data_IF_859555133447
#
_entry.id   IF_859555133447
#
_cell.length_a   1.000
_cell.length_b   1.000
_cell.length_c   1.000
_cell.angle_alpha   90.00
_cell.angle_beta   90.00
_cell.angle_gamma   90.00
#
_symmetry.space_group_name_H-M   'P 1'
#
loop_
_entity.id
_entity.type
_entity.pdbx_description
1 polymer ?
#
# COMPACT_ATOMS: atom_id res chain seq x y z
N UNK A 1 -85.76 -127.48 -36.93
CA UNK A 1 -85.08 -126.40 -36.37
C UNK A 1 -84.71 -125.35 -36.62
N UNK A 2 -84.96 -124.86 -37.99
CA UNK A 2 -85.53 -123.61 -38.75
C UNK A 2 -86.69 -122.59 -38.55
N UNK A 3 -87.53 -123.31 -37.67
CA UNK A 3 -88.87 -122.92 -37.27
C UNK A 3 -88.66 -121.93 -36.09
N UNK A 4 -87.78 -122.06 -35.31
CA UNK A 4 -87.23 -121.59 -33.66
C UNK A 4 -86.46 -120.13 -34.17
N UNK A 5 -85.12 -120.03 -35.00
CA UNK A 5 -84.73 -118.77 -35.29
C UNK A 5 -85.85 -118.00 -35.93
N UNK A 6 -85.97 -118.24 -36.97
CA UNK A 6 -86.34 -117.37 -37.94
C UNK A 6 -87.89 -116.66 -36.98
N UNK A 7 -88.73 -116.98 -36.88
CA UNK A 7 -89.82 -116.97 -35.72
C UNK A 7 -89.35 -115.60 -34.57
N UNK A 8 -88.69 -116.39 -33.57
CA UNK A 8 -87.51 -115.23 -33.23
C UNK A 8 -87.26 -114.08 -33.77
N UNK A 9 -86.33 -114.13 -34.66
CA UNK A 9 -85.78 -112.90 -35.34
C UNK A 9 -87.29 -111.97 -35.93
N UNK A 10 -88.45 -112.61 -36.24
CA UNK A 10 -89.52 -111.76 -36.70
C UNK A 10 -90.04 -110.97 -35.85
N UNK A 11 -90.29 -111.89 -34.74
CA UNK A 11 -90.61 -111.20 -33.30
C UNK A 11 -90.26 -110.04 -32.82
N UNK A 12 -88.97 -109.92 -32.51
CA UNK A 12 -87.58 -109.41 -32.48
C UNK A 12 -87.84 -107.85 -33.32
N UNK A 13 -87.73 -108.18 -34.44
CA UNK A 13 -87.95 -107.22 -35.60
C UNK A 13 -89.27 -106.58 -35.99
N UNK A 14 -90.29 -107.19 -34.89
CA UNK A 14 -91.61 -106.47 -35.34
C UNK A 14 -91.57 -105.69 -33.85
N UNK A 15 -91.36 -106.18 -32.72
CA UNK A 15 -91.09 -105.52 -31.33
C UNK A 15 -90.18 -104.19 -31.58
N UNK A 16 -89.03 -104.31 -32.35
CA UNK A 16 -88.32 -103.23 -32.71
C UNK A 16 -88.81 -102.22 -33.52
N UNK A 17 -89.91 -102.91 -34.80
CA UNK A 17 -90.43 -101.43 -35.71
C UNK A 17 -91.87 -100.82 -34.78
N UNK A 18 -92.67 -101.54 -34.06
CA UNK A 18 -93.15 -100.85 -32.75
C UNK A 18 -92.70 -99.86 -32.22
N UNK A 19 -91.46 -100.56 -31.53
CA UNK A 19 -90.97 -99.21 -30.85
C UNK A 19 -89.88 -97.68 -31.43
N UNK A 20 -89.82 -98.34 -32.85
CA UNK A 20 -89.26 -97.01 -33.33
C UNK A 20 -90.88 -95.96 -34.26
N UNK A 21 -91.75 -97.21 -34.21
CA UNK A 21 -93.22 -96.38 -34.57
C UNK A 21 -93.67 -95.85 -33.40
N UNK A 22 -93.65 -95.57 -32.41
CA UNK A 22 -94.36 -95.47 -30.94
C UNK A 22 -92.93 -94.01 -30.75
N UNK A 23 -91.62 -94.19 -31.39
CA UNK A 23 -90.44 -92.92 -30.46
C UNK A 23 -91.03 -91.97 -32.24
N UNK A 24 -91.22 -92.06 -32.81
CA UNK A 24 -91.75 -91.35 -34.64
C UNK A 24 -93.08 -90.79 -34.02
N UNK A 25 -93.66 -91.23 -33.34
CA UNK A 25 -94.87 -91.11 -32.69
C UNK A 25 -95.16 -89.76 -31.96
N UNK A 26 -94.23 -89.85 -30.96
CA UNK A 26 -93.57 -89.38 -29.91
C UNK A 26 -92.94 -87.83 -30.47
N UNK A 27 -91.58 -88.11 -31.29
CA UNK A 27 -90.88 -86.59 -32.29
C UNK A 27 -92.31 -86.10 -32.97
N UNK A 28 -93.06 -86.60 -33.81
CA UNK A 28 -94.10 -85.84 -34.54
C UNK A 28 -94.75 -85.06 -33.38
N UNK A 29 -95.33 -85.40 -32.13
CA UNK A 29 -96.11 -84.73 -31.53
C UNK A 29 -95.18 -83.63 -30.71
N UNK A 30 -93.78 -83.76 -30.52
CA UNK A 30 -92.78 -82.92 -29.92
C UNK A 30 -92.45 -81.67 -31.19
N UNK A 31 -92.37 -81.82 -32.29
CA UNK A 31 -92.17 -81.11 -33.01
C UNK A 31 -93.32 -80.62 -33.49
N UNK A 32 -94.56 -80.55 -33.72
CA UNK A 32 -95.98 -80.13 -33.47
C UNK A 32 -96.17 -79.14 -32.63
N UNK A 33 -95.60 -79.40 -31.10
CA UNK A 33 -95.81 -78.82 -29.86
C UNK A 33 -94.44 -77.74 -29.99
N UNK A 34 -93.62 -77.79 -30.35
CA UNK A 34 -92.45 -76.80 -30.50
C UNK A 34 -92.90 -75.82 -31.58
N UNK A 35 -93.58 -76.29 -32.35
CA UNK A 35 -94.05 -75.35 -34.10
C UNK A 35 -95.06 -74.69 -33.04
N UNK A 36 -95.75 -74.63 -32.49
CA UNK A 36 -97.09 -74.17 -31.96
C UNK A 36 -96.27 -73.18 -30.93
N UNK A 37 -95.21 -73.48 -30.18
CA UNK A 37 -94.40 -72.50 -29.02
C UNK A 37 -94.00 -71.22 -30.03
N UNK A 38 -93.09 -71.70 -31.19
CA UNK A 38 -92.71 -70.01 -32.15
C UNK A 38 -93.15 -69.96 -32.65
N UNK A 39 -94.84 -70.42 -33.19
CA UNK A 39 -96.10 -69.49 -33.65
C UNK A 39 -96.52 -68.56 -32.67
N UNK A 40 -96.33 -69.07 -30.99
CA UNK A 40 -96.72 -68.39 -30.12
C UNK A 40 -95.78 -66.75 -29.81
N UNK A 41 -94.33 -67.43 -29.79
CA UNK A 41 -93.65 -66.26 -29.31
C UNK A 41 -93.31 -65.90 -30.72
N UNK A 42 -93.89 -65.43 -32.09
CA UNK A 42 -93.58 -64.72 -33.34
C UNK A 42 -95.29 -63.83 -32.58
N UNK A 43 -95.69 -64.48 -32.27
CA UNK A 43 -97.30 -63.24 -31.96
C UNK A 43 -97.08 -62.36 -30.79
N UNK A 44 -96.56 -62.85 -29.80
CA UNK A 44 -95.72 -61.70 -28.59
C UNK A 44 -94.78 -60.89 -29.20
N UNK A 45 -93.75 -61.28 -29.73
CA UNK A 45 -93.02 -60.18 -30.38
C UNK A 45 -93.64 -58.74 -31.36
N UNK A 46 -94.69 -59.75 -31.98
CA UNK A 46 -95.56 -58.75 -32.46
C UNK A 46 -96.36 -57.60 -31.90
N UNK A 47 -97.09 -58.51 -30.99
CA UNK A 47 -97.47 -57.72 -30.20
C UNK A 47 -96.69 -56.76 -29.19
N UNK A 48 -95.62 -56.84 -28.72
CA UNK A 48 -94.69 -56.25 -28.19
C UNK A 48 -94.31 -55.11 -28.96
N UNK A 49 -94.09 -55.02 -30.33
CA UNK A 49 -93.62 -54.08 -31.55
C UNK A 49 -94.84 -53.37 -31.64
N UNK A 50 -96.23 -53.68 -31.56
CA UNK A 50 -97.31 -52.75 -31.83
C UNK A 50 -97.29 -51.86 -30.58
N UNK A 51 -96.89 -52.23 -29.55
CA UNK A 51 -97.09 -51.63 -28.15
C UNK A 51 -96.49 -50.62 -27.67
N UNK A 52 -94.64 -50.98 -28.75
CA UNK A 52 -93.73 -49.93 -28.52
C UNK A 52 -93.86 -48.47 -29.22
N UNK A 53 -94.56 -49.31 -30.38
CA UNK A 53 -95.39 -48.13 -31.11
C UNK A 53 -96.00 -46.94 -30.59
N UNK A 54 -97.27 -47.78 -29.88
CA UNK A 54 -97.84 -46.84 -28.81
C UNK A 54 -97.16 -45.80 -27.82
N UNK A 55 -96.28 -46.81 -27.51
CA UNK A 55 -95.24 -45.98 -26.31
C UNK A 55 -94.57 -44.05 -27.15
N UNK A 56 -93.97 -44.83 -28.45
CA UNK A 56 -93.67 -43.58 -28.81
C UNK A 56 -94.45 -42.65 -29.39
N UNK A 57 -95.30 -43.18 -29.61
CA UNK A 57 -96.90 -41.54 -29.79
C UNK A 57 -97.03 -41.41 -28.29
N UNK A 58 -97.20 -42.16 -27.40
CA UNK A 58 -97.62 -41.14 -26.34
C UNK A 58 -96.31 -39.94 -25.76
N UNK A 59 -94.96 -40.39 -25.86
CA UNK A 59 -93.89 -39.91 -25.96
C UNK A 59 -93.89 -38.78 -26.84
N UNK A 60 -94.27 -38.14 -27.68
CA UNK A 60 -94.24 -37.17 -28.67
C UNK A 60 -95.49 -36.33 -28.39
N UNK A 61 -96.55 -36.96 -27.93
CA UNK A 61 -97.89 -36.47 -27.17
C UNK A 61 -97.46 -35.86 -25.60
N UNK A 62 -96.23 -36.50 -25.08
CA UNK A 62 -96.20 -35.97 -23.50
C UNK A 62 -94.78 -34.65 -24.28
N UNK A 63 -94.33 -35.23 -25.07
CA UNK A 63 -93.07 -33.41 -25.49
C UNK A 63 -94.00 -32.13 -25.47
N UNK A 64 -95.07 -32.68 -26.51
CA UNK A 64 -95.96 -31.44 -27.01
C UNK A 64 -96.59 -30.81 -25.85
N UNK A 65 -96.94 -31.39 -24.55
CA UNK A 65 -97.12 -31.41 -23.53
C UNK A 65 -96.25 -30.03 -22.73
N UNK A 66 -95.03 -31.03 -22.37
CA UNK A 66 -93.79 -30.49 -21.83
C UNK A 66 -93.81 -29.16 -22.44
N UNK A 67 -93.73 -28.50 -24.08
CA UNK A 67 -93.53 -27.65 -24.85
C UNK A 67 -94.53 -26.54 -24.71
N UNK A 68 -96.01 -27.14 -24.82
CA UNK A 68 -97.32 -26.57 -24.02
C UNK A 68 -97.41 -26.30 -22.28
N UNK A 69 -96.75 -26.47 -21.80
CA UNK A 69 -96.41 -26.48 -19.86
C UNK A 69 -95.56 -25.62 -19.89
N UNK A 70 -95.62 -24.30 -21.21
CA UNK A 70 -94.09 -23.26 -20.99
C UNK A 70 -94.99 -22.59 -19.46
N UNK A 71 -93.87 -22.41 -18.15
CA UNK A 71 -93.68 -21.48 -17.13
C UNK A 71 -92.43 -22.02 -16.84
N UNK A 72 -92.07 -20.22 -16.96
CA UNK A 72 -90.40 -19.48 -16.88
C UNK A 72 -89.05 -20.44 -16.25
N UNK A 73 -88.29 -21.05 -17.14
CA UNK A 73 -87.19 -21.46 -16.54
C UNK A 73 -86.08 -20.74 -15.68
N UNK A 74 -86.42 -19.51 -16.27
CA UNK A 74 -85.13 -18.57 -15.65
C UNK A 74 -85.30 -18.16 -14.88
N UNK A 75 -86.62 -18.08 -13.65
CA UNK A 75 -86.63 -18.02 -12.25
C UNK A 75 -86.02 -18.84 -11.43
N UNK A 76 -86.44 -19.53 -11.99
CA UNK A 76 -86.10 -20.96 -10.81
C UNK A 76 -84.61 -20.87 -11.01
N UNK A 77 -83.47 -21.40 -12.40
CA UNK A 77 -82.57 -21.23 -12.44
C UNK A 77 -81.97 -19.76 -11.75
N UNK A 78 -81.82 -18.59 -11.28
CA UNK A 78 -82.16 -17.67 -10.79
C UNK A 78 -82.15 -17.97 -9.32
N UNK A 79 -83.13 -18.56 -8.92
CA UNK A 79 -83.53 -18.74 -7.38
C UNK A 79 -82.09 -19.71 -7.16
N UNK A 80 -82.09 -20.81 -7.46
CA UNK A 80 -81.09 -21.49 -7.38
C UNK A 80 -79.72 -21.27 -7.53
N UNK A 81 -79.17 -20.41 -7.97
CA UNK A 81 -77.82 -19.39 -8.30
C UNK A 81 -77.93 -18.76 -7.28
N UNK A 82 -78.80 -18.01 -6.81
CA UNK A 82 -78.66 -17.22 -5.52
C UNK A 82 -78.76 -17.74 -4.43
N UNK A 83 -79.26 -18.97 -3.98
CA UNK A 83 -79.11 -19.76 -3.04
C UNK A 83 -77.63 -20.84 -3.25
N UNK A 84 -77.28 -20.87 -4.17
CA UNK A 84 -75.22 -21.47 -4.20
C UNK A 84 -74.38 -19.84 -3.90
N UNK A 85 -74.83 -19.16 -4.10
CA UNK A 85 -73.89 -17.90 -4.16
C UNK A 85 -74.15 -17.88 -2.39
N UNK A 86 -75.14 -17.81 -2.24
CA UNK A 86 -75.60 -17.33 -0.87
C UNK A 86 -74.70 -18.22 0.30
N UNK A 87 -74.16 -19.64 -0.46
CA UNK A 87 -74.03 -20.84 0.49
C UNK A 87 -72.96 -20.46 0.38
N UNK A 88 -72.47 -19.99 -0.69
CA UNK A 88 -70.89 -19.82 -0.61
C UNK A 88 -70.44 -18.61 -0.11
N UNK A 89 -70.98 -17.82 0.24
CA UNK A 89 -70.36 -16.95 1.04
C UNK A 89 -71.08 -16.62 2.42
N UNK A 90 -71.95 -17.44 3.28
CA UNK A 90 -71.99 -18.55 4.19
C UNK A 90 -70.62 -18.90 4.63
N UNK A 91 -70.15 -19.68 3.35
CA UNK A 91 -68.39 -20.61 3.73
C UNK A 91 -67.65 -19.58 3.72
N UNK A 92 -67.67 -18.57 2.45
CA UNK A 92 -66.48 -17.44 2.89
C UNK A 92 -66.69 -16.67 4.08
N UNK A 93 -67.90 -16.31 4.53
CA UNK A 93 -67.93 -15.97 5.85
C UNK A 93 -67.21 -16.50 6.74
N UNK A 94 -67.60 -17.83 7.16
CA UNK A 94 -67.16 -19.00 7.92
C UNK A 94 -65.62 -18.59 7.98
N UNK A 95 -65.00 -18.82 6.84
CA UNK A 95 -63.49 -18.82 6.59
C UNK A 95 -62.54 -17.40 7.26
N UNK A 96 -63.87 -16.38 6.65
CA UNK A 96 -63.28 -15.09 7.25
C UNK A 96 -63.08 -14.86 8.57
N UNK A 97 -64.05 -15.15 9.04
CA UNK A 97 -64.06 -15.33 10.95
C UNK A 97 -63.14 -15.95 11.50
N UNK A 98 -62.92 -17.30 11.06
CA UNK A 98 -61.51 -18.12 11.28
C UNK A 98 -60.12 -17.49 11.37
N UNK A 99 -60.26 -16.97 10.28
CA UNK A 99 -58.82 -16.37 9.55
C UNK A 99 -58.84 -15.39 10.19
N UNK A 100 -60.09 -14.08 10.44
CA UNK A 100 -59.81 -13.03 11.36
C UNK A 100 -59.16 -13.53 12.67
N UNK A 101 -59.58 -14.31 13.43
CA UNK A 101 -59.73 -15.45 14.78
C UNK A 101 -58.02 -15.38 14.98
N UNK A 102 -57.67 -16.32 13.29
CA UNK A 102 -56.08 -16.57 13.64
C UNK A 102 -54.68 -15.39 13.71
N UNK A 103 -55.78 -13.98 12.66
CA UNK A 103 -54.65 -13.00 12.83
C UNK A 103 -54.39 -12.32 14.05
N UNK A 104 -55.56 -12.09 15.05
CA UNK A 104 -55.96 -11.67 16.50
C UNK A 104 -54.60 -12.78 17.29
N UNK A 105 -54.69 -13.84 16.90
CA UNK A 105 -53.75 -15.01 18.24
C UNK A 105 -52.11 -14.52 17.15
N UNK A 106 -52.12 -15.02 15.86
CA UNK A 106 -50.68 -13.94 15.90
C UNK A 106 -50.55 -12.91 15.98
N UNK A 107 -51.19 -11.88 16.26
CA UNK A 107 -50.33 -10.54 16.27
C UNK A 107 -50.27 -10.80 17.81
N UNK A 108 -51.13 -11.12 18.95
CA UNK A 108 -50.75 -11.65 20.52
C UNK A 108 -49.50 -12.10 20.44
N UNK A 109 -49.17 -13.15 19.69
CA UNK A 109 -47.54 -14.13 19.52
C UNK A 109 -46.64 -12.99 18.81
N UNK A 110 -46.92 -12.29 17.96
CA UNK A 110 -45.89 -11.00 17.95
C UNK A 110 -45.39 -10.34 18.55
N UNK A 111 -46.49 -9.72 19.65
CA UNK A 111 -46.37 -8.86 20.77
C UNK A 111 -45.74 -9.35 22.08
N UNK A 112 -46.06 -10.74 22.32
CA UNK A 112 -45.10 -11.29 22.88
C UNK A 112 -43.52 -11.59 22.53
N UNK A 113 -43.18 -11.83 21.43
CA UNK A 113 -41.84 -12.13 20.68
C UNK A 113 -41.45 -10.76 20.66
N UNK A 114 -42.12 -9.64 20.55
CA UNK A 114 -41.28 -8.07 20.55
C UNK A 114 -40.88 -8.19 21.50
N UNK A 115 -41.59 -7.84 22.83
CA UNK A 115 -41.05 -7.78 24.22
C UNK A 115 -39.81 -9.05 24.43
N UNK A 116 -40.10 -10.19 23.77
CA UNK A 116 -38.28 -10.89 24.42
C UNK A 116 -37.60 -10.38 23.36
N UNK A 117 -37.47 -9.75 22.36
CA UNK A 117 -36.64 -9.44 21.71
C UNK A 117 -35.86 -7.95 21.92
N UNK A 118 -37.18 -7.74 22.71
CA UNK A 118 -36.40 -6.11 23.68
C UNK A 118 -35.48 -6.39 24.66
N UNK A 119 -35.70 -7.49 25.15
CA UNK A 119 -35.33 -7.83 26.63
C UNK A 119 -33.79 -9.03 26.35
N UNK A 120 -33.85 -9.05 24.97
CA UNK A 120 -32.54 -9.60 24.91
C UNK A 120 -31.76 -9.09 24.06
N UNK A 121 -31.84 -7.88 23.58
CA UNK A 121 -31.31 -6.62 23.17
C UNK A 121 -30.93 -5.82 24.32
N UNK A 122 -31.41 -5.85 25.08
CA UNK A 122 -30.95 -4.86 27.16
C UNK A 122 -29.90 -5.78 27.24
N UNK A 123 -30.20 -7.08 27.32
CA UNK A 123 -29.03 -8.21 27.73
C UNK A 123 -27.60 -8.08 27.02
N UNK A 124 -27.91 -8.08 25.57
CA UNK A 124 -26.87 -7.68 24.91
C UNK A 124 -25.96 -6.93 25.17
N UNK A 125 -27.20 -5.72 25.41
CA UNK A 125 -26.21 -4.04 25.30
C UNK A 125 -25.14 -4.04 26.96
N UNK A 126 -25.84 -5.08 27.67
CA UNK A 126 -25.00 -4.87 29.11
C UNK A 126 -23.76 -6.08 29.02
N UNK A 127 -23.99 -6.89 28.43
CA UNK A 127 -22.97 -8.02 28.01
C UNK A 127 -21.75 -7.33 27.22
N UNK A 128 -22.48 -6.27 26.35
CA UNK A 128 -20.97 -5.48 25.65
C UNK A 128 -20.29 -4.53 26.16
N UNK A 129 -21.09 -4.12 26.83
CA UNK A 129 -20.29 -3.10 28.57
C UNK A 129 -19.70 -3.91 29.21
N UNK A 130 -20.07 -4.95 29.41
CA UNK A 130 -19.05 -5.98 30.56
C UNK A 130 -17.68 -6.25 30.01
N UNK A 131 -18.28 -6.73 28.31
CA UNK A 131 -16.74 -6.60 27.38
C UNK A 131 -16.01 -6.05 27.58
N UNK A 132 -16.28 -4.87 26.91
CA UNK A 132 -15.53 -3.33 27.13
C UNK A 132 -14.89 -3.10 28.16
N UNK A 133 -15.36 -3.19 29.22
CA UNK A 133 -15.12 -3.04 31.19
C UNK A 133 -13.61 -3.86 31.16
N UNK A 134 -13.94 -5.63 30.54
CA UNK A 134 -13.03 -6.41 30.70
C UNK A 134 -12.25 -6.23 29.65
N UNK A 135 -11.99 -6.03 28.73
CA UNK A 135 -11.16 -5.32 27.30
C UNK A 135 -10.20 -4.64 28.00
N UNK A 136 -10.87 -3.06 28.28
CA UNK A 136 -10.17 -2.36 29.22
C UNK A 136 -8.85 -2.30 30.40
N UNK A 137 -9.67 -3.80 31.20
CA UNK A 137 -8.89 -4.53 32.15
C UNK A 137 -7.97 -4.91 32.02
N UNK A 138 -7.93 -6.04 30.95
CA UNK A 138 -7.07 -6.90 30.03
C UNK A 138 -5.84 -6.16 29.56
N UNK A 139 -6.27 -5.01 29.21
CA UNK A 139 -5.04 -3.68 28.38
C UNK A 139 -4.53 -3.29 29.69
N UNK A 140 -5.07 -2.98 30.53
CA UNK A 140 -4.04 -2.16 32.20
C UNK A 140 -3.72 -3.34 32.43
N UNK A 141 -3.89 -4.65 32.68
CA UNK A 141 -3.39 -5.43 32.71
C UNK A 141 -1.73 -6.06 32.24
N UNK A 142 -2.12 -5.88 30.49
CA UNK A 142 -1.09 -6.05 30.00
C UNK A 142 0.16 -5.10 29.78
N UNK A 143 -0.05 -3.37 29.90
CA UNK A 143 0.68 -2.70 30.36
C UNK A 143 1.87 -2.87 31.65
N UNK A 144 0.97 -3.54 32.85
CA UNK A 144 1.49 -3.85 33.79
C UNK A 144 2.48 -5.17 34.22
N UNK A 145 2.15 -5.86 32.83
CA UNK A 145 3.18 -7.39 33.16
C UNK A 145 4.47 -7.01 33.16
N UNK A 146 4.83 -7.68 34.37
CA UNK A 146 6.46 -7.07 34.45
C UNK A 146 7.03 -8.04 33.49
N UNK A 147 8.19 -7.25 33.05
CA UNK A 147 8.89 -7.82 32.04
C UNK A 147 9.43 -9.21 32.62
N UNK A 148 9.57 -10.07 31.48
CA UNK A 148 10.32 -11.42 32.09
C UNK A 148 11.90 -11.02 32.05
N UNK A 149 12.74 -11.81 32.90
CA UNK A 149 13.79 -11.90 33.36
C UNK A 149 14.73 -12.12 31.46
N UNK A 150 14.34 -12.41 30.73
CA UNK A 150 14.34 -12.63 29.65
C UNK A 150 14.54 -11.29 29.12
N UNK A 151 13.55 -10.86 28.98
CA UNK A 151 13.04 -9.13 28.25
C UNK A 151 13.71 -8.22 29.14
N UNK A 152 14.04 -8.58 30.55
CA UNK A 152 15.14 -7.54 31.76
C UNK A 152 16.24 -7.64 31.07
N UNK A 153 16.66 -8.63 30.32
CA UNK A 153 18.52 -9.31 29.99
C UNK A 153 18.77 -8.46 28.69
N UNK A 154 17.23 -8.34 27.51
CA UNK A 154 17.65 -8.12 26.60
C UNK A 154 17.43 -6.51 26.41
N UNK A 155 16.66 -5.84 27.33
CA UNK A 155 16.57 -4.60 27.48
C UNK A 155 18.30 -3.63 28.14
N UNK A 156 18.51 -4.58 29.00
CA UNK A 156 19.82 -4.34 29.63
C UNK A 156 20.98 -4.04 28.10
N UNK A 157 20.59 -5.36 27.82
CA UNK A 157 21.82 -5.56 26.40
C UNK A 157 21.72 -4.36 25.17
N UNK A 158 20.46 -3.93 25.15
CA UNK A 158 19.72 -2.84 24.68
C UNK A 158 20.42 -1.39 24.82
N UNK A 159 20.10 -1.16 25.90
CA UNK A 159 20.97 -0.20 27.10
C UNK A 159 22.30 0.35 27.03
N UNK A 160 22.85 -1.06 27.06
CA UNK A 160 24.32 -0.99 26.80
C UNK A 160 25.19 -0.90 25.80
N UNK A 161 24.66 -1.42 24.83
CA UNK A 161 24.66 -0.79 22.77
C UNK A 161 24.70 0.65 22.99
N UNK A 162 23.33 1.21 23.27
CA UNK A 162 23.22 2.86 23.30
C UNK A 162 23.96 3.46 23.89
N UNK A 163 24.40 2.74 25.08
CA UNK A 163 25.68 3.81 25.82
C UNK A 163 26.87 4.03 25.22
N UNK A 164 27.25 3.11 24.38
CA UNK A 164 28.57 2.63 23.88
C UNK A 164 28.41 3.51 22.99
N UNK A 165 27.61 3.40 21.78
CA UNK A 165 27.32 4.09 20.96
C UNK A 165 27.21 5.93 21.08
N UNK A 166 26.69 6.01 21.91
CA UNK A 166 26.44 7.63 22.57
C UNK A 166 27.74 7.77 23.10
N UNK A 167 28.66 7.60 23.66
CA UNK A 167 30.13 7.52 24.21
C UNK A 167 30.75 7.64 23.31
N UNK A 168 30.88 6.80 22.09
CA UNK A 168 32.08 6.73 20.87
C UNK A 168 31.48 8.45 20.27
N UNK A 169 30.14 8.22 20.29
CA UNK A 169 29.62 9.90 19.14
C UNK A 169 30.18 11.09 19.98
N UNK A 170 29.83 11.17 21.34
CA UNK A 170 30.60 12.23 22.06
C UNK A 170 32.17 12.33 21.73
N UNK A 171 33.01 11.43 22.01
CA UNK A 171 34.32 11.32 21.44
C UNK A 171 34.65 11.74 20.18
N UNK A 172 33.71 11.58 19.46
CA UNK A 172 33.97 12.05 17.70
C UNK A 172 33.45 13.59 18.23
N UNK A 173 32.71 13.97 18.71
CA UNK A 173 32.41 15.47 18.91
C UNK A 173 33.45 16.18 19.67
N UNK A 174 33.97 15.95 20.53
CA UNK A 174 35.14 16.66 21.23
C UNK A 174 36.12 16.49 20.15
N UNK A 175 36.61 15.38 19.45
CA UNK A 175 37.43 15.70 18.73
C UNK A 175 37.35 16.51 17.40
N UNK A 176 36.10 16.60 16.97
CA UNK A 176 35.64 17.72 16.03
C UNK A 176 36.23 18.90 16.26
N UNK A 177 35.59 19.19 17.17
CA UNK A 177 35.78 20.57 18.38
C UNK A 177 37.37 20.85 18.40
N UNK A 178 37.94 19.85 18.63
CA UNK A 178 39.49 20.15 18.85
C UNK A 178 40.18 20.39 17.34
N UNK A 179 39.64 19.57 16.24
CA UNK A 179 40.04 19.90 15.13
C UNK A 179 40.06 21.22 14.32
N UNK A 180 38.67 21.75 14.75
CA UNK A 180 37.81 22.80 14.16
C UNK A 180 38.63 23.77 15.34
N UNK A 181 39.40 23.93 16.20
CA UNK A 181 39.75 24.96 17.05
C UNK A 181 41.23 24.86 16.81
N UNK A 182 41.57 23.98 16.46
CA UNK A 182 43.23 23.69 15.75
C UNK A 182 43.26 24.54 14.19
N UNK A 183 42.31 24.35 13.58
CA UNK A 183 41.90 24.95 12.07
C UNK A 183 41.74 26.51 12.72
N UNK A 184 41.28 27.11 13.41
CA UNK A 184 40.99 28.34 13.92
C UNK A 184 42.21 28.96 14.07
N UNK A 185 43.15 28.48 14.77
CA UNK A 185 44.60 28.89 15.18
C UNK A 185 45.26 28.53 14.11
N UNK A 186 45.33 27.68 13.31
CA UNK A 186 46.37 27.75 12.11
C UNK A 186 46.27 28.62 11.16
N UNK A 187 44.61 29.19 10.92
CA UNK A 187 44.24 30.19 9.93
C UNK A 187 44.70 31.12 10.65
N UNK A 188 45.06 31.73 12.04
CA UNK A 188 45.34 33.25 12.47
C UNK A 188 46.92 32.92 12.20
N UNK A 189 47.97 31.99 12.22
CA UNK A 189 49.48 32.24 12.02
C UNK A 189 49.36 32.30 10.53
N UNK A 190 48.41 31.28 9.71
CA UNK A 190 48.81 31.41 8.42
C UNK A 190 48.78 32.92 7.84
N UNK A 191 47.40 33.49 8.56
CA UNK A 191 47.63 35.14 7.98
C UNK A 191 48.72 36.04 8.51
N UNK A 192 49.27 35.65 9.82
CA UNK A 192 50.65 36.49 10.59
C UNK A 192 51.36 36.21 9.75
N UNK A 193 51.88 35.05 9.26
CA UNK A 193 53.15 34.44 8.66
C UNK A 193 52.81 35.22 6.73
N UNK A 194 51.55 35.27 6.35
CA UNK A 194 51.55 35.99 5.28
C UNK A 194 51.73 37.53 5.10
N UNK A 195 51.05 38.15 6.41
CA UNK A 195 51.59 39.51 6.20
C UNK A 195 53.02 40.17 6.85
N UNK A 196 53.62 38.93 7.32
CA UNK A 196 55.29 39.17 7.50
C UNK A 196 56.00 38.84 5.96
N UNK A 197 55.61 38.17 5.57
CA UNK A 197 56.09 37.77 4.14
C UNK A 197 55.69 39.11 3.34
N UNK A 198 54.74 39.49 3.19
CA UNK A 198 54.47 40.43 2.21
C UNK A 198 55.20 41.80 2.80
N UNK A 199 55.20 42.34 3.90
CA UNK A 199 56.51 43.18 4.28
C UNK A 199 57.35 42.93 4.04
N UNK A 200 57.76 41.75 4.04
CA UNK A 200 59.30 41.76 3.62
C UNK A 200 59.37 41.20 2.67
N UNK A 201 58.54 41.09 1.59
CA UNK A 201 58.68 41.10 0.32
C UNK A 201 58.71 42.82 -0.41
N UNK A 202 57.78 43.84 0.66
CA UNK A 202 57.79 45.22 0.23
C UNK A 202 58.99 46.03 0.72
N UNK A 203 59.65 45.58 1.76
CA UNK A 203 61.29 45.75 2.16
C UNK A 203 62.25 45.48 1.05
N UNK A 204 62.67 44.26 0.44
CA UNK A 204 62.94 43.91 -0.78
C UNK A 204 63.31 44.38 -1.69
N UNK A 205 61.53 44.75 -2.27
CA UNK A 205 61.61 45.65 -3.04
C UNK A 205 62.22 47.41 -3.35
N UNK A 206 62.03 47.76 -2.37
CA UNK A 206 62.71 49.09 -2.10
C UNK A 206 63.99 49.33 -2.12
N UNK A 207 64.19 48.08 -1.36
CA UNK A 207 65.96 47.86 -1.52
C UNK A 207 66.49 47.50 -2.21
N UNK A 208 66.28 47.00 -2.96
CA UNK A 208 66.33 46.96 -4.01
C UNK A 208 66.64 47.86 -5.36
N UNK A 209 65.43 48.82 -5.24
CA UNK A 209 65.24 50.16 -5.78
C UNK A 209 66.41 51.11 -5.70
N UNK A 210 66.47 51.02 -4.30
CA UNK A 210 67.99 51.85 -4.01
C UNK A 210 69.07 51.60 -4.15
N UNK A 211 69.07 49.81 -4.08
CA UNK A 211 70.96 49.61 -4.54
C UNK A 211 70.78 49.64 -6.49
N UNK A 212 69.92 50.22 -7.27
CA UNK A 212 70.11 50.35 -8.23
C UNK A 212 70.14 51.66 -8.72
N UNK A 213 69.51 52.63 -7.98
CA UNK A 213 69.74 54.38 -7.70
C UNK A 213 71.27 54.30 -7.80
N UNK A 214 71.97 53.83 -6.48
CA UNK A 214 73.37 53.40 -5.71
C UNK A 214 73.99 52.91 -7.31
N UNK A 215 74.05 52.01 -7.76
CA UNK A 215 75.01 51.64 -8.90
C UNK A 215 74.83 52.82 -10.25
N UNK A 216 73.61 53.49 -10.25
CA UNK A 216 73.55 53.82 -11.03
C UNK A 216 74.59 55.75 -11.13
N UNK A 217 74.63 55.84 -9.76
CA UNK A 217 75.40 56.88 -8.99
C UNK A 217 76.97 56.64 -8.96
N UNK A 218 77.09 55.46 -8.80
CA UNK A 218 78.68 55.23 -9.05
C UNK A 218 78.78 55.08 -10.44
N UNK A 219 78.05 54.64 -11.05
CA UNK A 219 78.76 54.29 -12.49
C UNK A 219 78.88 55.84 -13.23
N UNK A 220 78.07 56.79 -12.80
CA UNK A 220 77.85 58.14 -13.04
C UNK A 220 78.94 58.95 -12.43
N UNK A 221 79.45 58.52 -10.99
CA UNK A 221 80.64 59.16 -10.36
C UNK A 221 81.98 58.49 -11.17
N UNK A 222 81.74 57.25 -11.36
CA UNK A 222 82.74 57.04 -12.33
C UNK A 222 83.37 57.41 -13.60
N UNK A 223 82.18 57.51 -14.37
CA UNK A 223 82.55 57.83 -15.44
C UNK A 223 82.75 59.38 -15.56
N UNK A 224 82.52 59.94 -14.65
CA UNK A 224 82.81 62.02 -14.66
C UNK A 224 84.67 61.92 -13.76
N UNK A 225 84.56 60.71 -12.98
CA UNK A 225 85.89 60.83 -12.36
C UNK A 225 86.82 60.55 -13.25
N UNK A 226 86.82 59.68 -14.40
CA UNK A 226 87.86 59.15 -15.76
C UNK A 226 87.48 59.92 -16.64
N UNK A 227 86.05 61.24 -17.05
CA UNK A 227 86.90 62.19 -17.59
C UNK A 227 87.45 63.53 -16.93
N UNK A 228 87.69 63.48 -15.61
CA UNK A 228 88.37 64.45 -15.58
C UNK A 228 89.76 63.88 -14.69
N UNK A 229 90.06 62.95 -14.94
CA UNK A 229 91.46 62.30 -15.17
C UNK A 229 92.36 62.54 -16.48
N UNK A 230 91.25 62.64 -17.65
CA UNK A 230 91.79 62.45 -18.72
C UNK A 230 91.81 64.08 -18.84
N UNK A 231 91.30 65.30 -18.01
CA UNK A 231 91.25 66.65 -18.51
C UNK A 231 92.51 66.95 -18.14
N UNK A 232 92.56 66.70 -17.18
CA UNK A 232 93.69 66.94 -16.48
C UNK A 232 95.07 66.32 -16.88
N UNK A 233 95.52 65.59 -17.62
CA UNK A 233 96.59 65.42 -18.94
C UNK A 233 96.50 65.60 -19.97
N UNK A 234 95.44 66.97 -20.47
CA UNK A 234 95.45 67.36 -21.39
C UNK A 234 96.48 68.69 -21.24
N UNK A 235 96.57 69.31 -22.23
CA UNK A 235 98.49 70.34 -22.16
C UNK A 235 97.80 71.28 -23.55
N UNK A 236 97.62 72.62 -23.00
CA UNK A 236 97.57 73.63 -24.00
C UNK A 236 98.24 73.80 -25.60
N UNK A 237 97.47 73.62 -26.74
CA UNK A 237 98.12 73.83 -27.80
C UNK A 237 98.35 72.03 -28.36
N UNK A 238 97.85 71.16 -27.31
CA UNK A 238 98.08 69.84 -27.89
C UNK A 238 96.73 69.28 -28.40
N UNK A 239 96.29 68.63 -29.42
CA UNK A 239 95.51 68.44 -29.48
C UNK A 239 94.56 66.94 -28.99
N UNK A 240 93.49 66.85 -27.79
CA UNK A 240 92.99 66.12 -27.26
C UNK A 240 92.90 64.42 -27.71
N UNK A 241 93.20 63.31 -27.21
CA UNK A 241 93.60 62.13 -28.07
C UNK A 241 92.31 61.09 -27.83
N UNK A 242 90.88 61.97 -27.00
CA UNK A 242 89.78 61.60 -27.39
C UNK A 242 88.87 62.03 -28.34
N UNK A 243 88.81 63.45 -29.07
CA UNK A 243 88.38 64.18 -30.02
C UNK A 243 89.50 64.82 -31.05
N UNK A 244 90.23 65.13 -30.43
CA UNK A 244 91.18 65.71 -31.53
C UNK A 244 91.32 67.30 -31.33
N UNK A 245 90.83 67.58 -30.85
CA UNK A 245 90.18 69.36 -30.46
C UNK A 245 91.06 70.00 -29.78
N UNK A 246 91.99 70.83 -29.99
CA UNK A 246 93.13 71.81 -29.26
C UNK A 246 92.38 72.92 -28.23
N UNK A 247 90.93 72.71 -28.68
CA UNK A 247 89.99 73.94 -27.53
C UNK A 247 88.81 73.37 -27.45
N UNK A 248 89.26 73.28 -25.48
CA UNK A 248 87.75 72.82 -25.27
C UNK A 248 86.95 74.09 -24.18
N UNK A 249 85.84 74.17 -24.41
CA UNK A 249 85.18 75.55 -23.65
C UNK A 249 85.00 75.31 -22.32
N UNK A 250 84.84 73.93 -21.38
CA UNK A 250 84.77 73.52 -20.19
C UNK A 250 85.41 72.20 -19.76
N UNK A 251 86.63 72.23 -19.13
CA UNK A 251 87.31 71.11 -18.73
C UNK A 251 86.11 70.25 -17.55
N UNK A 252 86.03 68.73 -17.97
CA UNK A 252 85.69 68.00 -16.67
C UNK A 252 86.44 67.92 -15.37
N UNK A 253 85.74 68.33 -14.13
CA UNK A 253 86.58 68.53 -12.89
C UNK A 253 86.47 66.83 -12.57
N UNK A 254 87.80 66.40 -12.13
CA UNK A 254 87.88 65.08 -11.09
C UNK A 254 86.47 65.00 -10.09
N UNK A 255 86.68 64.03 -9.47
CA UNK A 255 85.43 63.43 -8.37
C UNK A 255 86.33 63.15 -7.36
N UNK A 256 86.02 63.35 -6.09
CA UNK A 256 86.55 63.55 -4.80
C UNK A 256 86.45 61.81 -4.49
N UNK A 257 87.52 61.20 -4.58
CA UNK A 257 88.05 59.72 -4.46
C UNK A 257 86.89 59.14 -2.90
N UNK A 258 86.87 59.75 -2.31
CA UNK A 258 86.00 59.70 -0.85
C UNK A 258 84.62 59.19 -1.12
N UNK A 259 83.82 60.25 -2.09
CA UNK A 259 82.60 60.15 -2.41
C UNK A 259 82.38 58.71 -3.32
N UNK A 260 82.97 58.60 -3.92
CA UNK A 260 83.06 56.98 -4.84
C UNK A 260 82.85 55.75 -3.40
N UNK A 261 83.82 56.08 -2.60
CA UNK A 261 84.67 55.27 -2.06
C UNK A 261 83.07 54.76 -0.67
N UNK A 262 82.89 55.70 -0.46
CA UNK A 262 81.00 56.25 0.46
C UNK A 262 80.37 55.92 -0.13
N UNK A 263 79.26 55.77 -1.69
CA UNK A 263 78.98 54.89 -2.16
C UNK A 263 78.90 53.22 -2.62
N UNK A 264 80.48 53.10 -2.86
CA UNK A 264 80.66 51.70 -2.33
C UNK A 264 80.22 50.80 -1.25
N UNK A 265 80.75 51.51 -0.15
CA UNK A 265 79.63 50.89 1.53
C UNK A 265 78.39 51.22 1.18
N UNK A 266 77.89 52.15 0.74
CA UNK A 266 76.30 52.08 0.63
C UNK A 266 75.76 51.04 0.05
N UNK A 267 76.24 50.44 -1.31
CA UNK A 267 76.27 49.56 -2.43
C UNK A 267 76.27 48.14 -1.14
N UNK A 268 77.41 48.07 -0.81
CA UNK A 268 77.48 47.03 0.15
C UNK A 268 76.79 46.57 1.09
N UNK A 269 75.86 47.36 1.86
CA UNK A 269 75.58 47.41 3.32
C UNK A 269 73.97 47.07 2.63
N UNK A 270 73.66 47.53 1.35
CA UNK A 270 72.37 47.12 0.68
C UNK A 270 72.20 45.94 -0.33
N UNK A 271 73.45 45.43 -0.56
CA UNK A 271 73.54 43.75 -0.92
C UNK A 271 73.37 43.24 0.27
N UNK A 272 74.14 43.17 1.04
CA UNK A 272 73.18 42.47 2.76
C UNK A 272 72.43 42.41 3.38
N UNK A 273 71.78 43.67 3.39
CA UNK A 273 70.55 43.33 3.59
C UNK A 273 69.68 42.77 3.00
N UNK A 274 69.85 42.91 1.64
CA UNK A 274 69.08 41.99 0.63
C UNK A 274 68.76 40.57 0.83
N UNK A 275 70.19 40.16 1.12
CA UNK A 275 70.72 38.88 1.12
C UNK A 275 70.12 38.50 2.53
N UNK A 276 70.23 39.06 3.70
CA UNK A 276 69.31 39.21 4.85
C UNK A 276 68.21 38.74 5.07
N UNK A 277 67.39 39.81 4.24
CA UNK A 277 65.98 39.42 4.10
C UNK A 277 65.53 38.43 3.03
N UNK A 278 66.42 37.87 2.13
CA UNK A 278 65.86 36.82 1.46
C UNK A 278 66.00 35.64 1.95
N UNK A 279 66.77 35.42 2.69
CA UNK A 279 67.36 34.35 3.67
C UNK A 279 66.00 34.48 5.07
N UNK A 280 65.46 35.10 5.14
CA UNK A 280 64.35 35.40 6.77
C UNK A 280 63.00 35.01 5.68
N UNK A 281 62.78 35.56 4.23
CA UNK A 281 61.62 35.20 3.45
C UNK A 281 62.15 33.94 2.57
N UNK A 282 63.00 33.29 2.62
CA UNK A 282 62.62 31.69 2.76
C UNK A 282 62.47 30.86 3.50
N UNK A 283 62.71 31.27 5.00
CA UNK A 283 62.19 30.61 6.41
C UNK A 283 61.11 31.10 6.09
N UNK A 284 60.47 32.02 6.13
CA UNK A 284 58.92 32.17 6.61
C UNK A 284 58.24 31.46 5.52
N UNK A 285 58.48 31.10 3.85
CA UNK A 285 57.97 30.83 3.17
C UNK A 285 57.94 29.11 3.49
N UNK A 286 58.92 28.55 3.89
CA UNK A 286 58.95 26.66 4.28
C UNK A 286 58.05 27.15 5.58
N UNK A 287 58.27 27.82 6.78
CA UNK A 287 57.10 27.67 7.78
C UNK A 287 55.87 27.95 7.23
N UNK A 288 55.39 28.58 6.37
CA UNK A 288 54.19 28.86 5.43
C UNK A 288 53.51 27.36 4.95
N UNK A 289 54.70 26.85 4.16
CA UNK A 289 54.54 25.31 3.66
C UNK A 289 53.86 24.58 4.62
N UNK A 290 54.53 24.36 6.04
CA UNK A 290 54.28 23.65 7.07
C UNK A 290 52.95 23.91 7.18
N UNK A 291 52.70 25.11 7.33
CA UNK A 291 51.31 25.52 7.90
C UNK A 291 50.16 24.74 7.03
N UNK A 292 50.60 25.14 5.92
CA UNK A 292 49.53 24.58 5.09
C UNK A 292 49.17 22.98 4.50
N UNK A 293 50.31 22.35 4.96
CA UNK A 293 50.14 20.78 4.87
C UNK A 293 49.04 19.98 6.88
N UNK A 294 49.74 21.30 7.36
CA UNK A 294 49.11 21.05 8.67
C UNK A 294 47.43 21.65 8.54
N UNK A 295 46.93 22.30 7.72
CA UNK A 295 45.80 23.02 7.34
C UNK A 295 45.01 21.75 6.72
N UNK A 296 45.89 21.46 6.03
CA UNK A 296 44.89 20.45 4.87
C UNK A 296 44.81 19.06 5.87
N UNK A 297 45.52 18.32 6.58
CA UNK A 297 45.15 17.46 7.45
C UNK A 297 44.15 17.87 8.28
N UNK A 298 44.53 18.71 9.41
CA UNK A 298 42.87 19.07 10.23
C UNK A 298 41.67 19.24 9.84
N UNK A 299 41.58 20.04 8.26
CA UNK A 299 40.69 20.37 7.32
C UNK A 299 39.80 18.69 6.95
N UNK A 300 40.53 17.84 6.32
CA UNK A 300 40.29 16.62 6.28
C UNK A 300 39.72 15.60 7.52
N UNK A 301 40.04 15.84 8.55
CA UNK A 301 39.79 15.46 9.96
C UNK A 301 38.56 15.85 10.33
N UNK A 302 38.56 17.05 10.16
CA UNK A 302 36.99 17.98 10.56
C UNK A 302 35.95 17.48 9.94
N UNK A 303 36.32 17.59 8.31
CA UNK A 303 35.43 17.10 7.29
C UNK A 303 34.64 15.93 7.68
N UNK A 304 35.66 14.66 7.50
CA UNK A 304 35.40 13.11 8.12
C UNK A 304 34.61 13.25 9.40
N UNK A 305 34.62 14.07 10.86
CA UNK A 305 33.95 14.04 11.80
C UNK A 305 32.57 14.48 11.59
N UNK A 306 32.76 15.53 10.49
CA UNK A 306 31.43 16.40 10.43
C UNK A 306 30.59 15.08 9.74
N UNK A 307 31.35 14.66 8.71
CA UNK A 307 30.43 13.78 7.59
C UNK A 307 29.55 12.82 8.84
N UNK A 308 30.15 11.90 9.93
CA UNK A 308 29.65 11.00 10.83
C UNK A 308 28.38 11.77 11.48
N UNK A 309 28.55 13.38 12.00
CA UNK A 309 28.03 13.63 13.40
C UNK A 309 26.75 14.95 12.51
N UNK A 310 26.62 15.33 11.10
CA UNK A 310 25.78 16.37 10.78
C UNK A 310 24.21 16.27 11.07
N UNK A 311 24.36 14.68 10.98
CA UNK A 311 22.47 14.01 10.85
C UNK A 311 22.33 13.63 11.97
N UNK A 312 23.35 13.60 13.33
CA UNK A 312 23.66 13.16 14.45
C UNK A 312 22.40 14.14 15.33
N UNK A 313 21.47 14.16 15.93
CA UNK A 313 21.23 14.73 17.30
C UNK A 313 21.11 13.71 18.65
N UNK A 314 22.82 14.10 19.36
CA UNK A 314 23.12 13.82 20.19
C UNK A 314 22.03 13.68 21.78
N UNK A 315 21.45 14.69 21.67
CA UNK A 315 20.45 15.46 22.83
C UNK A 315 19.54 14.32 22.77
N UNK A 316 18.61 13.87 21.43
CA UNK A 316 17.47 13.37 21.52
C UNK A 316 18.13 11.89 21.73
N UNK A 317 18.78 11.53 21.54
CA UNK A 317 19.69 10.19 21.70
C UNK A 317 19.82 9.88 23.17
N UNK A 318 20.70 11.39 24.02
CA UNK A 318 20.74 10.48 25.05
C UNK A 318 18.83 10.97 25.84
N UNK A 319 18.16 11.62 25.58
CA UNK A 319 17.00 12.00 26.08
C UNK A 319 16.33 10.49 26.06
N UNK A 320 16.52 9.63 25.12
CA UNK A 320 15.70 8.71 24.41
C UNK A 320 17.05 7.67 25.41
N UNK A 321 17.75 7.41 25.81
CA UNK A 321 18.36 6.78 26.76
C UNK A 321 18.31 6.68 28.16
N UNK A 322 17.89 7.90 28.73
CA UNK A 322 17.29 8.52 29.82
C UNK A 322 16.21 7.66 30.07
N UNK A 323 15.46 7.99 28.96
CA UNK A 323 13.84 7.24 29.13
C UNK A 323 14.11 5.74 29.37
N UNK A 324 14.48 5.07 28.43
CA UNK A 324 15.03 3.76 28.85
C UNK A 324 15.59 3.41 29.94
N UNK A 325 16.31 3.82 30.55
CA UNK A 325 17.22 3.63 31.75
C UNK A 325 16.00 3.94 32.92
N UNK A 326 15.37 4.71 33.01
CA UNK A 326 14.10 5.48 33.76
C UNK A 326 12.97 4.18 33.65
N UNK A 327 12.88 3.35 32.34
CA UNK A 327 11.55 2.29 32.39
C UNK A 327 12.30 1.10 33.10
N UNK A 328 13.76 0.39 32.69
CA UNK A 328 14.18 -0.44 33.19
C UNK A 328 14.37 -0.20 34.96
N UNK A 329 14.51 0.56 35.06
CA UNK A 329 14.80 0.92 37.15
C UNK A 329 13.30 0.74 37.31
N UNK A 330 12.23 1.43 36.84
CA UNK A 330 10.84 1.11 37.14
C UNK A 330 10.38 -0.71 37.16
N UNK A 331 10.76 -1.09 35.78
CA UNK A 331 10.74 -2.57 35.97
C UNK A 331 11.85 -3.56 36.70
N UNK A 332 12.80 -2.85 36.94
CA UNK A 332 13.30 -3.72 37.83
C UNK A 332 13.19 -3.63 39.25
N UNK A 333 12.09 -2.78 40.12
CA UNK A 333 11.82 -2.34 41.71
C UNK A 333 9.90 -2.82 41.40
N UNK A 334 9.35 -2.95 40.33
CA UNK A 334 8.26 -3.61 40.02
C UNK A 334 8.56 -5.84 40.16
#
# INVERSE_FOLDING_TARGET
>A
MKRKKGLKRAFKLRDEIKKINSEREKLVKEYKDLKKQIDGIEREIKALSDSIDIAKRQLGEKEKRINEIKVDSNKREKIFAAFEIQKEFERADKEKKEKEKRILELKELIGKQQKDIEKIDNLLKRKEKEIQEVDNNIKKLEMQKPPTNEDLLDLQKSLERKRVEILELKEKEKLKNEAENNLKEILKIKEEINNEIKEIEEKLKNKNNSLEEVKKDIEELVKNNMAGELAEGLKEGVPCPVCGSIHHVRLAQKVEEDLIKEKQEIKANLEKDIMDYQSKLFKLKGELSGIEVKEEMYKKEYDKLWDILKDINLLKLEEELNKMESDFIQWKKN
#
